data_IF_838408431964
#
_entry.id   IF_838408431964
#
_cell.length_a   1.000
_cell.length_b   1.000
_cell.length_c   1.000
_cell.angle_alpha   90.00
_cell.angle_beta   90.00
_cell.angle_gamma   90.00
#
_symmetry.space_group_name_H-M   'P 1'
#
loop_
_entity.id
_entity.type
_entity.pdbx_description
1 polymer ?
#
# COMPACT_ATOMS: atom_id res chain seq x y z
N UNK A 1 3.59 44.05 0.67
CA UNK A 1 2.52 43.03 0.14
C UNK A 1 3.81 41.78 -0.21
N UNK A 2 3.67 40.55 0.08
CA UNK A 2 4.39 39.68 -0.61
C UNK A 2 2.53 38.60 -0.59
N UNK A 3 2.01 38.13 -1.62
CA UNK A 3 1.20 37.27 -1.87
C UNK A 3 1.26 35.83 -2.65
N UNK A 4 2.50 35.26 -2.57
CA UNK A 4 2.94 34.07 -2.98
C UNK A 4 1.98 32.88 -3.16
N UNK A 5 0.87 32.65 -3.84
CA UNK A 5 -0.07 32.00 -3.84
C UNK A 5 1.04 30.70 -4.28
N UNK A 6 1.63 30.05 -3.72
CA UNK A 6 2.38 28.63 -3.66
C UNK A 6 1.12 27.66 -4.19
N UNK A 7 1.46 27.08 -5.88
CA UNK A 7 0.48 26.03 -6.02
C UNK A 7 0.21 25.17 -5.70
N UNK A 8 -1.12 24.59 -5.58
CA UNK A 8 -1.96 23.00 -5.31
C UNK A 8 -1.74 22.66 -6.44
N UNK A 9 -0.59 21.78 -6.50
CA UNK A 9 -0.27 20.59 -7.37
C UNK A 9 0.08 19.63 -6.93
N UNK A 10 -0.77 18.79 -6.19
CA UNK A 10 0.04 17.24 -5.73
C UNK A 10 -0.24 16.05 -6.45
N UNK A 11 -2.46 16.44 -6.61
CA UNK A 11 -2.83 15.35 -6.28
C UNK A 11 -3.23 14.48 -7.24
N UNK A 12 -3.28 15.05 -8.87
CA UNK A 12 -3.13 14.67 -10.23
C UNK A 12 -2.06 13.60 -10.44
N UNK A 13 -0.76 13.93 -10.21
CA UNK A 13 0.37 13.29 -10.63
C UNK A 13 0.76 11.78 -9.49
N UNK A 14 0.17 11.86 -8.33
CA UNK A 14 0.42 11.12 -7.51
C UNK A 14 -1.22 9.97 -7.77
N UNK A 15 -1.77 10.33 -8.09
CA UNK A 15 -2.63 9.19 -8.74
C UNK A 15 -2.40 8.58 -10.20
N UNK A 16 -1.42 8.90 -10.43
CA UNK A 16 -0.74 8.55 -11.65
C UNK A 16 0.08 7.56 -11.64
N UNK A 17 0.77 8.37 -10.73
CA UNK A 17 2.07 7.64 -10.47
C UNK A 17 1.86 5.76 -9.82
N UNK A 18 0.84 5.92 -8.59
CA UNK A 18 0.35 5.25 -8.18
C UNK A 18 -0.43 4.05 -9.12
N UNK A 19 -1.57 3.95 -9.87
CA UNK A 19 -1.80 3.82 -10.98
C UNK A 19 -0.64 2.96 -12.25
N UNK A 20 0.34 3.74 -12.21
CA UNK A 20 1.60 2.88 -13.00
C UNK A 20 2.42 2.07 -11.56
N UNK A 21 2.43 2.20 -10.73
CA UNK A 21 2.84 1.15 -10.05
C UNK A 21 1.87 -0.08 -9.72
N UNK A 22 0.47 -0.06 -9.53
CA UNK A 22 -0.07 -0.69 -9.79
C UNK A 22 -0.16 -1.72 -10.84
N UNK A 23 -0.49 -1.33 -12.15
CA UNK A 23 -0.37 -1.75 -13.30
C UNK A 23 0.85 -2.40 -13.11
N UNK A 24 1.94 -2.06 -13.15
CA UNK A 24 3.56 -2.73 -12.84
C UNK A 24 3.39 -4.15 -12.28
N UNK A 25 2.95 -4.02 -11.08
CA UNK A 25 2.90 -4.88 -9.80
C UNK A 25 2.20 -6.09 -10.74
N UNK A 26 1.22 -5.59 -11.08
CA UNK A 26 -0.20 -6.53 -11.74
C UNK A 26 0.24 -7.41 -12.89
N UNK A 27 1.03 -6.77 -13.61
CA UNK A 27 2.48 -7.30 -14.59
C UNK A 27 3.35 -7.95 -13.75
N UNK A 28 4.03 -8.28 -12.80
CA UNK A 28 5.17 -8.88 -12.39
C UNK A 28 4.27 -10.09 -11.51
N UNK A 29 3.29 -10.03 -11.33
CA UNK A 29 2.19 -11.04 -10.37
C UNK A 29 1.75 -12.36 -11.57
N UNK A 30 1.81 -11.84 -12.70
CA UNK A 30 1.05 -12.28 -13.76
C UNK A 30 1.83 -13.52 -14.12
N UNK A 31 3.61 -12.66 -14.66
CA UNK A 31 4.73 -13.62 -14.56
C UNK A 31 4.62 -14.32 -13.65
N UNK A 32 4.33 -13.92 -12.39
CA UNK A 32 5.10 -14.88 -11.48
C UNK A 32 4.25 -16.42 -11.16
N UNK A 33 2.49 -16.11 -11.33
CA UNK A 33 1.81 -16.92 -11.67
C UNK A 33 1.57 -18.08 -12.84
N UNK A 34 2.15 -17.43 -13.90
CA UNK A 34 2.50 -17.92 -15.09
C UNK A 34 3.89 -19.24 -14.92
N UNK A 35 4.73 -18.78 -14.57
CA UNK A 35 5.76 -19.70 -14.21
C UNK A 35 5.39 -20.57 -13.02
N UNK A 36 4.80 -20.13 -11.98
CA UNK A 36 4.29 -20.90 -11.24
C UNK A 36 3.48 -22.16 -12.10
N UNK A 37 2.43 -21.71 -13.05
CA UNK A 37 1.74 -22.39 -13.61
C UNK A 37 2.56 -23.31 -14.52
N UNK A 38 3.14 -22.88 -15.16
CA UNK A 38 4.41 -23.89 -16.47
C UNK A 38 5.40 -25.06 -15.79
N UNK A 39 5.80 -24.52 -14.59
CA UNK A 39 6.41 -25.52 -14.06
C UNK A 39 5.65 -26.52 -12.79
N UNK A 40 4.24 -26.28 -12.37
CA UNK A 40 3.38 -27.47 -12.33
C UNK A 40 2.94 -28.20 -13.42
N UNK A 41 2.62 -27.38 -14.50
CA UNK A 41 2.28 -28.58 -16.01
C UNK A 41 3.61 -29.36 -16.63
N UNK A 42 4.63 -28.98 -16.35
CA UNK A 42 6.11 -29.49 -16.87
C UNK A 42 6.44 -28.57 -18.13
N UNK A 43 5.55 -27.84 -18.24
CA UNK A 43 5.86 -27.02 -19.68
C UNK A 43 6.78 -25.73 -19.17
N UNK A 44 7.77 -25.47 -20.60
CA UNK A 44 8.41 -24.29 -21.01
C UNK A 44 8.28 -23.36 -20.32
N UNK A 45 8.68 -22.33 -19.48
CA UNK A 45 8.27 -20.69 -19.62
C UNK A 45 8.89 -19.82 -20.60
N UNK A 46 8.44 -18.99 -21.01
CA UNK A 46 9.12 -17.99 -22.09
C UNK A 46 10.31 -17.34 -21.05
N UNK A 47 12.08 -17.08 -21.41
CA UNK A 47 12.65 -16.25 -20.78
C UNK A 47 12.50 -14.92 -20.63
N UNK A 48 11.84 -14.48 -21.29
CA UNK A 48 11.53 -12.87 -20.91
C UNK A 48 10.19 -12.91 -19.85
N UNK A 49 9.42 -13.73 -19.89
CA UNK A 49 8.65 -14.07 -18.61
C UNK A 49 8.44 -13.96 -17.17
N UNK A 50 10.50 -15.28 -17.28
CA UNK A 50 10.80 -16.10 -16.03
C UNK A 50 11.39 -14.23 -15.52
N UNK A 51 12.50 -13.49 -16.56
CA UNK A 51 13.04 -12.55 -15.88
C UNK A 51 11.88 -11.14 -15.37
N UNK A 52 10.93 -10.90 -15.96
CA UNK A 52 9.35 -10.12 -15.86
C UNK A 52 9.20 -11.10 -14.69
N UNK A 53 9.37 -11.60 -13.81
CA UNK A 53 8.77 -12.34 -12.79
C UNK A 53 9.42 -11.88 -11.76
N UNK A 54 10.62 -11.79 -11.74
CA UNK A 54 12.28 -11.68 -11.24
C UNK A 54 12.22 -10.17 -11.17
N UNK A 55 11.63 -9.43 -11.82
CA UNK A 55 11.50 -7.82 -11.38
C UNK A 55 11.33 -7.56 -9.83
N UNK A 56 11.79 -6.58 -9.26
CA UNK A 56 11.87 -5.83 -7.77
C UNK A 56 9.78 -5.11 -7.93
N UNK A 57 9.50 -5.76 -6.65
CA UNK A 57 7.17 -4.76 -7.11
C UNK A 57 8.18 -3.43 -6.48
N UNK A 58 7.32 -2.71 -7.16
CA UNK A 58 7.89 -1.31 -7.15
C UNK A 58 6.70 -1.26 -5.72
N UNK A 59 7.32 -0.21 -5.12
CA UNK A 59 6.72 0.72 -4.21
C UNK A 59 5.41 1.11 -4.42
N UNK A 60 4.73 1.38 -3.51
CA UNK A 60 3.21 2.12 -3.66
C UNK A 60 3.74 3.36 -3.10
N UNK A 61 3.43 4.36 -3.09
CA UNK A 61 3.22 6.07 -2.66
C UNK A 61 2.67 5.46 -0.94
N UNK A 62 3.33 6.07 -0.35
CA UNK A 62 2.52 5.99 0.87
C UNK A 62 1.06 7.02 0.82
N UNK A 63 0.20 6.91 1.60
CA UNK A 63 -1.18 7.69 1.74
C UNK A 63 -0.48 9.14 2.78
N UNK A 64 0.01 8.85 3.25
CA UNK A 64 0.77 9.69 3.83
C UNK A 64 2.07 10.67 3.27
N UNK A 65 2.26 10.42 2.14
CA UNK A 65 3.10 10.87 0.81
C UNK A 65 2.97 12.11 1.03
N UNK A 66 1.73 12.54 0.22
CA UNK A 66 0.44 13.71 0.58
C UNK A 66 0.37 14.53 1.35
N UNK A 67 0.15 13.76 2.27
CA UNK A 67 0.54 14.31 3.94
C UNK A 67 1.44 15.44 4.57
N UNK A 68 3.13 15.10 4.03
CA UNK A 68 4.04 15.79 4.19
C UNK A 68 4.50 16.94 3.01
N UNK A 69 5.26 17.52 3.85
CA UNK A 69 6.02 18.71 2.62
C UNK A 69 7.17 17.98 2.22
N UNK A 70 8.09 18.38 1.29
CA UNK A 70 9.05 17.86 0.79
C UNK A 70 9.96 17.60 1.40
N UNK A 71 10.34 17.93 2.32
CA UNK A 71 11.48 18.02 3.63
C UNK A 71 10.67 16.76 4.18
N UNK A 72 9.66 16.22 3.70
CA UNK A 72 9.04 14.93 4.64
C UNK A 72 8.35 15.11 6.23
N UNK A 73 8.52 16.33 6.33
CA UNK A 73 7.48 16.73 7.83
C UNK A 73 5.95 16.42 7.27
N UNK A 74 4.87 16.04 8.51
CA UNK A 74 3.53 16.13 8.44
C UNK A 74 3.69 17.20 8.34
N UNK A 75 2.35 17.53 7.33
CA UNK A 75 1.88 19.01 7.27
C UNK A 75 1.16 19.06 8.62
N UNK A 76 1.12 20.57 9.15
CA UNK A 76 0.89 20.52 10.59
C UNK A 76 -0.92 21.10 10.19
N UNK A 77 -1.35 21.37 9.27
CA UNK A 77 -2.64 21.52 8.91
C UNK A 77 -3.97 20.87 9.47
N UNK A 78 -4.98 21.06 9.98
CA UNK A 78 -5.96 20.45 10.58
C UNK A 78 -6.69 19.24 10.01
N UNK A 79 -6.27 19.98 8.12
CA UNK A 79 -7.21 18.77 7.48
C UNK A 79 -6.76 17.09 7.21
N UNK A 80 -5.04 17.52 6.95
CA UNK A 80 -3.82 16.54 6.90
C UNK A 80 -4.30 15.16 7.96
N UNK A 81 -4.42 16.09 9.28
CA UNK A 81 -4.52 15.69 10.45
C UNK A 81 -5.57 14.58 10.35
N UNK A 82 -6.80 14.88 10.33
CA UNK A 82 -8.08 14.60 10.15
C UNK A 82 -7.80 13.17 9.11
N UNK A 83 -7.37 13.16 8.10
CA UNK A 83 -6.70 12.42 6.92
C UNK A 83 -6.21 11.01 7.65
N UNK A 84 -5.34 11.59 8.18
CA UNK A 84 -4.30 10.54 9.06
C UNK A 84 -5.08 10.01 9.70
N UNK A 85 -5.69 10.36 10.84
CA UNK A 85 -6.77 10.05 12.02
C UNK A 85 -7.63 8.62 11.37
N UNK A 86 -8.22 9.50 10.32
CA UNK A 86 -9.14 8.62 9.75
C UNK A 86 -8.61 6.94 9.11
N UNK A 87 -7.69 7.46 8.18
CA UNK A 87 -6.88 6.21 7.88
C UNK A 87 -6.11 5.39 9.25
N UNK A 88 -5.67 5.68 10.06
CA UNK A 88 -5.32 4.73 11.08
C UNK A 88 -6.36 4.03 12.02
N UNK A 89 -7.47 5.00 12.13
CA UNK A 89 -9.09 4.15 12.81
C UNK A 89 -9.32 3.03 11.82
N UNK A 90 -8.94 3.19 10.61
CA UNK A 90 -9.30 2.17 9.47
C UNK A 90 -8.82 0.76 9.54
N UNK A 91 -7.56 1.16 9.49
CA UNK A 91 -6.26 0.24 10.23
C UNK A 91 -6.91 -0.55 10.99
N UNK A 92 -6.62 -0.10 11.83
CA UNK A 92 -6.95 -0.66 13.24
C UNK A 92 -8.31 -1.73 13.54
N UNK A 93 -9.28 -0.57 13.11
CA UNK A 93 -10.43 -1.46 13.05
C UNK A 93 -10.51 -2.70 11.93
N UNK A 94 -9.68 -2.96 10.86
CA UNK A 94 -9.08 -3.65 9.77
C UNK A 94 -8.28 -4.92 10.91
N UNK A 95 -7.39 -4.10 11.25
CA UNK A 95 -6.66 -5.19 12.30
C UNK A 95 -7.67 -6.43 13.38
N UNK A 96 -8.31 -5.50 13.84
CA UNK A 96 -9.21 -5.85 14.73
C UNK A 96 -10.19 -6.87 14.27
N UNK A 97 -10.95 -6.41 13.25
CA UNK A 97 -11.79 -7.55 12.70
C UNK A 97 -10.83 -8.86 12.01
N UNK A 98 -9.60 -8.62 11.76
CA UNK A 98 -8.94 -9.69 11.36
C UNK A 98 -8.77 -10.73 12.24
N UNK A 99 -8.46 -9.97 13.30
CA UNK A 99 -7.95 -10.85 14.40
C UNK A 99 -9.37 -12.03 14.80
N UNK A 100 -10.58 -11.18 14.60
CA UNK A 100 -11.85 -11.86 15.12
C UNK A 100 -12.23 -13.17 14.28
N UNK A 101 -11.42 -12.78 13.10
CA UNK A 101 -12.16 -14.13 11.68
C UNK A 101 -11.04 -15.13 11.80
N UNK A 102 -9.75 -15.02 12.00
CA UNK A 102 -9.01 -15.52 12.42
C UNK A 102 -9.34 -16.95 13.62
N UNK A 103 -9.52 -16.33 14.95
CA UNK A 103 -9.83 -16.37 15.84
C UNK A 103 -11.00 -17.52 15.67
N UNK A 104 -12.09 -17.25 14.80
CA UNK A 104 -13.42 -18.15 14.62
C UNK A 104 -13.30 -18.70 13.89
N UNK A 105 -12.14 -19.04 12.95
CA UNK A 105 -11.83 -20.28 11.98
C UNK A 105 -10.47 -20.90 12.36
N UNK A 106 -10.13 -20.52 13.57
CA UNK A 106 -9.06 -21.64 14.70
C UNK A 106 -7.49 -21.42 13.82
N UNK A 107 -7.35 -20.28 13.16
CA UNK A 107 -6.04 -19.67 12.10
C UNK A 107 -5.33 -18.76 13.25
N UNK A 108 -3.69 -18.67 13.11
CA UNK A 108 -2.99 -18.26 13.71
C UNK A 108 -2.78 -17.08 13.01
N UNK A 109 -3.47 -15.84 13.87
CA UNK A 109 -2.96 -14.12 13.45
C UNK A 109 -1.43 -14.15 13.30
N UNK A 110 -1.12 -13.04 12.11
CA UNK A 110 0.76 -12.60 12.76
C UNK A 110 0.61 -11.92 13.59
N UNK A 111 1.59 -11.69 14.70
CA UNK A 111 1.74 -10.76 15.76
C UNK A 111 1.97 -9.22 15.42
N UNK A 112 2.19 -9.02 14.33
CA UNK A 112 2.18 -7.47 13.82
C UNK A 112 0.78 -6.79 13.68
N UNK A 113 -0.50 -8.15 13.61
CA UNK A 113 -1.88 -7.86 14.00
C UNK A 113 -2.14 -7.97 14.60
N UNK A 114 -1.94 -8.27 15.63
CA UNK A 114 -2.37 -8.30 16.82
C UNK A 114 -1.67 -7.17 17.59
N UNK A 115 -0.59 -6.97 17.57
CA UNK A 115 0.13 -5.09 18.23
C UNK A 115 -0.95 -4.56 17.71
N UNK A 116 -1.22 -4.25 16.28
CA UNK A 116 -1.93 -3.24 16.01
C UNK A 116 -3.50 -3.21 16.35
N UNK A 117 -4.03 -4.70 16.01
CA UNK A 117 -5.37 -4.61 16.59
C UNK A 117 -5.88 -3.97 18.07
N UNK A 118 -4.52 -3.75 18.86
CA UNK A 118 -4.87 -3.96 20.28
C UNK A 118 -4.60 -2.39 20.82
N UNK A 119 -4.13 -1.51 19.62
CA UNK A 119 -3.76 0.23 19.57
C UNK A 119 -5.14 0.88 19.26
N UNK A 120 -5.20 1.52 20.62
CA UNK A 120 -6.39 2.57 20.54
C UNK A 120 -6.52 3.73 19.37
N UNK A 121 -8.01 3.57 18.52
CA UNK A 121 -7.84 4.51 16.96
C UNK A 121 -7.70 5.99 18.06
N UNK A 122 -6.91 6.59 16.91
CA UNK A 122 -6.89 8.00 17.29
C UNK A 122 -8.58 8.28 17.59
N UNK A 123 -8.40 9.35 18.60
CA UNK A 123 -9.34 10.41 18.72
C UNK A 123 -10.35 11.52 17.53
#
# INVERSE_FOLDING_TARGET
MPAGGEERRPRRDWASREQRARRIRSGIRMAQLRVALDDALGRPTPPAVVQLAQLPMPALPSPFDTLRTPDGKLLKDPASRREMALYLRRGIRAAQLRVALDEARGRPTPEAVKRLAQMKPPP
#
